data_IF_884354079482
#
_entry.id   IF_884354079482
#
_cell.length_a   1.000
_cell.length_b   1.000
_cell.length_c   1.000
_cell.angle_alpha   90.00
_cell.angle_beta   90.00
_cell.angle_gamma   90.00
#
_symmetry.space_group_name_H-M   'P 1'
#
loop_
_entity.id
_entity.type
_entity.pdbx_description
1 polymer ?
#
# COMPACT_ATOMS: atom_id res chain seq x y z
N UNK A 1 3.88 -1.32 11.79
CA UNK A 1 4.07 -0.20 11.03
C UNK A 1 5.43 0.01 10.71
N UNK A 2 6.21 -0.16 9.40
CA UNK A 2 7.56 1.00 9.57
C UNK A 2 7.30 0.94 7.82
N UNK A 3 7.60 2.05 7.51
CA UNK A 3 8.21 2.18 6.12
C UNK A 3 9.01 1.37 5.72
N UNK A 4 8.68 0.47 4.68
CA UNK A 4 9.97 -0.09 4.04
C UNK A 4 10.11 0.52 2.85
N UNK A 5 11.41 1.43 2.59
CA UNK A 5 11.72 1.93 1.99
C UNK A 5 12.41 1.24 0.84
N UNK A 6 13.13 0.37 0.82
CA UNK A 6 13.66 -0.71 -0.12
C UNK A 6 12.73 -1.40 -0.46
N UNK A 7 11.28 -2.30 -0.19
CA UNK A 7 10.50 -2.28 -0.96
C UNK A 7 9.97 -1.54 -1.88
N UNK A 8 9.39 -0.23 -1.43
CA UNK A 8 8.85 0.89 -2.70
C UNK A 8 10.13 0.95 -3.14
N UNK A 9 11.34 0.93 -3.29
CA UNK A 9 12.36 1.79 -4.22
C UNK A 9 12.27 0.51 -5.36
N UNK A 10 12.46 -1.10 -5.03
CA UNK A 10 11.82 -1.89 -5.72
C UNK A 10 11.11 -1.63 -6.90
N UNK A 11 9.45 -1.07 -5.96
CA UNK A 11 8.58 -1.15 -6.63
C UNK A 11 8.33 -0.17 -7.63
N UNK A 12 9.34 0.97 -7.46
CA UNK A 12 9.85 2.39 -8.38
C UNK A 12 10.11 1.89 -9.59
N UNK A 13 11.35 1.12 -9.49
CA UNK A 13 12.26 0.10 -10.43
C UNK A 13 12.04 -0.74 -11.38
N UNK A 14 10.74 -1.42 -10.68
CA UNK A 14 9.81 -2.46 -11.64
C UNK A 14 8.80 -1.26 -12.31
N UNK A 15 8.03 -0.88 -11.69
CA UNK A 15 7.00 -0.11 -12.89
C UNK A 15 6.68 1.08 -12.81
N UNK A 16 8.22 1.89 -12.23
CA UNK A 16 8.10 3.33 -12.53
C UNK A 16 7.59 4.60 -11.21
N UNK A 17 6.25 5.11 -11.97
CA UNK A 17 5.49 5.63 -11.27
C UNK A 17 4.84 4.55 -10.13
N UNK A 18 5.27 4.97 -9.16
CA UNK A 18 3.85 4.12 -7.76
C UNK A 18 3.07 5.26 -6.81
N UNK A 19 2.27 4.71 -6.23
CA UNK A 19 1.58 5.46 -5.40
C UNK A 19 1.44 4.91 -4.40
N UNK A 20 1.67 4.85 -3.26
CA UNK A 20 1.58 3.93 -1.35
C UNK A 20 0.06 4.60 -1.09
N UNK A 21 -0.41 4.21 -0.73
CA UNK A 21 -1.68 4.30 -0.13
C UNK A 21 -1.66 3.19 1.04
N UNK A 22 -2.13 4.20 2.39
CA UNK A 22 -1.85 3.82 4.14
C UNK A 22 -3.27 4.05 4.58
N UNK A 23 -3.65 3.41 4.97
CA UNK A 23 -4.68 3.19 6.22
C UNK A 23 -4.18 4.02 7.03
N UNK A 24 -4.27 5.81 7.59
CA UNK A 24 -3.77 6.13 8.40
C UNK A 24 -4.21 6.20 9.82
N UNK A 25 -6.25 5.89 9.56
CA UNK A 25 -6.92 5.89 11.00
C UNK A 25 -8.20 4.83 10.25
N UNK A 26 -8.83 4.15 11.22
CA UNK A 26 -9.79 3.21 10.98
C UNK A 26 -10.77 3.42 12.33
N UNK A 27 -11.88 4.00 11.78
CA UNK A 27 -13.65 3.85 12.59
C UNK A 27 -14.41 2.81 12.55
N UNK A 28 -14.59 1.76 13.85
CA UNK A 28 -15.42 0.81 13.45
C UNK A 28 -15.08 -0.41 13.07
N UNK A 29 -15.45 -1.31 12.65
CA UNK A 29 -14.89 -2.55 11.86
C UNK A 29 -14.87 -2.58 10.82
N UNK A 30 -13.81 -2.83 10.85
CA UNK A 30 -12.89 -2.90 8.86
C UNK A 30 -12.15 -4.24 9.25
N UNK A 31 -11.94 -4.49 7.24
CA UNK A 31 -11.15 -6.02 7.19
C UNK A 31 -9.84 -5.25 7.55
N UNK A 32 -9.37 -3.87 7.62
CA UNK A 32 -7.49 -4.34 7.84
C UNK A 32 -7.75 -2.96 8.64
N UNK A 33 -6.20 -2.76 9.63
CA UNK A 33 -6.35 -2.04 10.65
C UNK A 33 -5.42 -0.66 9.75
N UNK A 34 -5.34 0.28 10.99
CA UNK A 34 -4.21 1.06 10.36
C UNK A 34 -3.08 0.78 10.50
N UNK A 35 -2.44 1.26 9.73
CA UNK A 35 -0.78 1.17 8.85
C UNK A 35 -1.33 -0.05 7.82
N UNK A 36 -2.08 -0.42 7.48
CA UNK A 36 -2.38 -1.59 6.52
C UNK A 36 -2.00 -0.61 5.23
N UNK A 37 -1.46 -0.85 4.01
CA UNK A 37 -0.73 -0.18 2.87
C UNK A 37 -0.51 -1.50 1.60
N UNK A 38 -0.84 -0.85 0.28
CA UNK A 38 -1.00 -0.88 -0.91
C UNK A 38 -0.20 -0.04 -1.46
N UNK A 39 0.43 -1.02 -2.81
CA UNK A 39 1.29 0.05 -3.86
C UNK A 39 0.50 0.40 -5.23
N UNK A 40 -0.08 1.24 -5.51
CA UNK A 40 -0.46 0.93 -7.06
C UNK A 40 0.24 1.91 -8.04
N UNK A 41 0.51 1.21 -9.13
CA UNK A 41 1.38 1.43 -10.16
C UNK A 41 0.86 1.38 -11.73
N UNK A 42 1.30 1.55 -12.77
CA UNK A 42 0.57 1.49 -14.22
C UNK A 42 0.51 0.01 -13.90
N UNK A 43 -0.72 -0.37 -14.34
CA UNK A 43 -0.90 -2.16 -15.03
C UNK A 43 -1.57 -2.92 -13.83
N UNK A 44 -1.17 -2.11 -12.57
CA UNK A 44 -1.50 -3.21 -11.47
C UNK A 44 -1.54 -2.36 -9.98
N UNK A 45 -1.33 -3.54 -8.98
CA UNK A 45 -1.40 -2.90 -7.45
C UNK A 45 -0.56 -4.12 -6.52
N UNK A 46 0.28 -3.59 -5.78
CA UNK A 46 0.64 -4.79 -4.24
C UNK A 46 0.11 -4.73 -3.28
N UNK A 47 -0.10 -5.53 -2.43
CA UNK A 47 -0.79 -5.44 -0.72
C UNK A 47 -2.51 -5.09 -1.82
N UNK A 48 -2.94 -5.03 -0.16
CA UNK A 48 -4.13 -4.41 0.29
C UNK A 48 -4.77 -4.02 1.55
N UNK A 49 -5.60 -2.71 1.30
CA UNK A 49 -6.07 -1.88 2.19
C UNK A 49 -7.63 -1.91 2.81
N UNK A 50 -8.12 -3.36 1.74
CA UNK A 50 -9.77 -3.52 1.83
C UNK A 50 -10.06 -5.37 1.76
N UNK A 51 -11.15 -5.59 1.34
CA UNK A 51 -11.91 -6.89 0.68
C UNK A 51 -11.78 -7.04 -0.52
N UNK A 52 -12.09 -6.35 -1.05
CA UNK A 52 -12.88 -5.63 -2.33
C UNK A 52 -14.11 -4.83 -2.20
#
# INVERSE_FOLDING_TARGET
>A
MSFDREALAQAVAAHGAVVRVVLAEVAGSSPREAGAAMLVFAGGQAGTIGGG
#
